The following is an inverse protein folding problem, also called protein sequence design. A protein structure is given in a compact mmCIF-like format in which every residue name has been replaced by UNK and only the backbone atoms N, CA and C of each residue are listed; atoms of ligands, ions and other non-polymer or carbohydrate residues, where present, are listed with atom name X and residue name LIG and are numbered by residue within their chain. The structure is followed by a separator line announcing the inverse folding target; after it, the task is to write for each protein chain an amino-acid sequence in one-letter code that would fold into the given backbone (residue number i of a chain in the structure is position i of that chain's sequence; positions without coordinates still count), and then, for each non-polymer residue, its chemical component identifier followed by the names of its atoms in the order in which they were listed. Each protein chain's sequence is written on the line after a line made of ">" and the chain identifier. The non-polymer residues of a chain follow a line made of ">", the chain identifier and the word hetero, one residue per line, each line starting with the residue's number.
data_IF_171927318348
#
_entry.id   IF_171927318348
#
_cell.length_a   1.000
_cell.length_b   1.000
_cell.length_c   1.000
_cell.angle_alpha   90.00
_cell.angle_beta   90.00
_cell.angle_gamma   90.00
#
_symmetry.space_group_name_H-M   'P 1'
#
loop_
_entity.id
_entity.type
_entity.pdbx_description
1 polymer ?
#
# COMPACT_ATOMS: atom_id res chain seq x y z
N UNK A 1 6.82 26.88 4.18
CA UNK A 1 5.81 25.90 3.74
C UNK A 1 6.06 24.68 4.24
N UNK A 2 5.17 23.73 5.48
CA UNK A 2 5.82 22.75 5.66
C UNK A 2 4.76 21.71 4.52
N UNK A 3 5.81 20.95 3.58
CA UNK A 3 4.81 19.70 3.05
C UNK A 3 4.57 18.59 4.15
N UNK A 4 3.22 18.85 4.51
CA UNK A 4 2.65 17.29 5.18
C UNK A 4 2.50 16.60 4.49
N UNK A 5 3.43 15.28 5.06
CA UNK A 5 3.41 14.33 4.17
C UNK A 5 2.65 13.15 4.93
N UNK A 6 1.50 12.28 4.61
CA UNK A 6 0.78 11.38 5.09
C UNK A 6 1.51 9.59 4.48
N UNK A 7 1.75 8.91 5.95
CA UNK A 7 2.56 7.90 5.70
C UNK A 7 1.68 6.57 5.90
N UNK A 8 1.12 6.15 4.66
CA UNK A 8 0.25 4.89 4.91
C UNK A 8 1.12 3.83 4.83
N UNK A 9 1.31 2.95 6.02
CA UNK A 9 1.84 1.30 6.21
C UNK A 9 0.58 0.47 6.16
N UNK A 10 0.91 -0.75 5.33
CA UNK A 10 -0.26 -2.15 5.79
C UNK A 10 0.62 -2.99 5.31
N UNK A 11 0.06 -4.39 6.86
CA UNK A 11 0.60 -5.19 6.39
C UNK A 11 0.20 -6.28 5.41
N UNK A 12 1.15 -6.61 4.66
CA UNK A 12 0.66 -7.88 3.24
C UNK A 12 0.22 -8.94 3.80
N UNK A 13 -0.87 -9.77 3.57
CA UNK A 13 -1.85 -10.94 3.51
C UNK A 13 -0.55 -12.06 3.95
N UNK A 14 -1.09 -12.33 5.17
CA UNK A 14 -0.30 -13.52 5.99
C UNK A 14 1.40 -12.99 6.58
N UNK A 15 1.16 -11.50 6.81
CA UNK A 15 2.30 -11.12 7.81
C UNK A 15 1.46 -9.92 8.62
N UNK A 16 2.32 -9.98 10.05
CA UNK A 16 1.76 -8.82 10.91
C UNK A 16 0.58 -9.20 11.56
N UNK A 17 -0.59 -8.29 11.48
CA UNK A 17 -1.96 -8.43 12.25
C UNK A 17 -2.88 -9.14 10.77
N UNK A 18 -2.22 -9.54 9.64
CA UNK A 18 -3.32 -9.70 8.18
C UNK A 18 -3.33 -10.88 8.61
N UNK A 19 -4.73 -11.80 8.55
CA UNK A 19 -4.59 -13.04 8.54
C UNK A 19 -4.67 -13.60 6.69
N UNK A 20 -4.31 -15.01 6.55
CA UNK A 20 -4.06 -15.28 5.15
C UNK A 20 -2.64 -16.05 5.08
N UNK A 21 -2.34 -16.82 3.88
CA UNK A 21 -1.33 -17.09 3.27
C UNK A 21 -1.02 -16.15 2.71
N UNK A 22 0.88 -15.99 2.59
CA UNK A 22 1.62 -14.83 1.24
C UNK A 22 1.58 -15.67 0.07
N UNK A 23 1.05 -14.58 -0.97
CA UNK A 23 1.44 -14.76 -1.89
C UNK A 23 1.35 -13.71 -3.28
N UNK A 24 1.68 -14.20 -3.97
CA UNK A 24 1.97 -12.76 -5.41
C UNK A 24 0.58 -12.24 -5.67
N UNK A 25 -0.17 -13.22 -5.66
CA UNK A 25 -1.89 -12.56 -5.99
C UNK A 25 -2.26 -11.71 -4.72
N UNK A 26 -2.17 -11.83 -3.80
CA UNK A 26 -2.03 -11.50 -2.31
C UNK A 26 -2.00 -10.44 -2.65
N UNK A 27 -0.10 -9.87 -2.80
CA UNK A 27 0.28 -9.08 -2.63
C UNK A 27 0.10 -7.82 -3.62
N UNK A 28 -0.74 -8.20 -4.73
CA UNK A 28 -1.15 -7.49 -5.47
C UNK A 28 -2.67 -6.84 -5.31
N UNK A 29 -3.43 -7.56 -4.63
CA UNK A 29 -5.04 -7.24 -4.32
C UNK A 29 -4.70 -6.36 -3.22
N UNK A 30 -3.69 -6.70 -2.26
CA UNK A 30 -3.34 -5.70 -0.84
C UNK A 30 -2.78 -4.29 -1.62
N UNK A 31 -1.97 -3.81 -2.26
CA UNK A 31 -1.85 -3.04 -3.25
C UNK A 31 -2.54 -2.04 -3.56
N UNK A 32 -3.86 -2.82 -4.15
CA UNK A 32 -5.21 -2.72 -4.96
C UNK A 32 -6.25 -1.93 -3.40
N UNK A 33 -6.23 -2.42 -2.97
CA UNK A 33 -7.01 -2.22 -2.11
C UNK A 33 -6.90 -1.40 -1.07
N UNK A 34 -5.60 -0.86 -0.90
CA UNK A 34 -5.03 0.87 0.17
C UNK A 34 -5.28 1.54 -1.20
N UNK A 35 -4.47 1.28 -2.58
CA UNK A 35 -4.78 2.54 -3.08
C UNK A 35 -6.20 2.65 -3.59
N UNK A 36 -6.86 2.17 -3.54
CA UNK A 36 -8.68 2.27 -3.73
C UNK A 36 -8.90 3.10 -2.22
N UNK A 37 -8.57 2.71 -1.41
CA UNK A 37 -8.97 3.35 0.45
C UNK A 37 -8.01 4.98 0.70
N UNK A 38 -7.26 4.89 -0.48
CA UNK A 38 -6.54 6.25 -0.47
C UNK A 38 -7.11 7.30 -1.12
N UNK A 39 -7.65 6.95 -2.26
CA UNK A 39 -9.07 7.41 -3.62
C UNK A 39 -9.75 8.07 -3.05
N UNK A 40 -10.85 6.88 -2.39
CA UNK A 40 -11.87 6.84 -2.00
C UNK A 40 -12.42 7.22 -0.68
N UNK A 41 -11.73 6.90 0.53
CA UNK A 41 -12.02 7.17 1.78
C UNK A 41 -10.79 8.53 2.12
N UNK A 42 -9.63 9.04 1.51
CA UNK A 42 -8.94 9.77 2.03
C UNK A 42 -9.04 10.77 0.53
N UNK A 43 -9.48 10.76 -0.29
CA UNK A 43 -9.68 11.58 -1.53
C UNK A 43 -8.57 12.02 -2.45
N UNK A 44 -7.17 11.25 -1.93
CA UNK A 44 -6.04 11.30 -2.37
C UNK A 44 -5.81 11.11 -4.07
N UNK A 45 -5.37 12.20 -4.63
CA UNK A 45 -5.22 11.96 -6.49
C UNK A 45 -3.94 11.11 -6.52
N UNK A 46 -4.23 10.18 -7.23
CA UNK A 46 -2.58 9.37 -8.15
C UNK A 46 -1.35 10.60 -7.95
N UNK A 47 -1.41 11.47 -8.58
CA UNK A 47 -0.44 12.31 -8.90
C UNK A 47 0.52 12.59 -7.44
N UNK A 48 -0.51 12.54 -6.19
CA UNK A 48 0.03 12.86 -4.79
C UNK A 48 0.51 11.51 -4.19
N UNK A 49 0.73 10.47 -4.83
CA UNK A 49 1.00 8.95 -4.57
C UNK A 49 2.47 8.63 -4.70
N UNK A 50 3.38 8.23 -3.01
CA UNK A 50 5.25 8.08 -4.08
C UNK A 50 4.78 6.49 -3.36
N UNK A 51 5.13 5.71 -4.41
CA UNK A 51 5.00 4.50 -3.67
C UNK A 51 6.29 4.06 -2.99
N UNK A 52 6.78 3.60 -2.20
CA UNK A 52 7.70 3.48 -1.50
C UNK A 52 7.93 1.94 -0.92
N UNK A 53 8.44 0.69 -1.53
CA UNK A 53 8.59 -0.42 -1.45
C UNK A 53 9.59 -0.46 -0.62
N UNK A 54 9.96 -1.68 0.45
CA UNK A 54 11.24 -1.78 0.95
C UNK A 54 11.69 -3.57 0.88
N UNK A 55 12.34 -3.44 0.79
CA UNK A 55 12.58 -5.29 0.93
C UNK A 55 11.44 -6.42 -0.61
N UNK A 56 10.95 -7.05 0.03
CA UNK A 56 9.28 -7.86 0.14
C UNK A 56 8.42 -6.91 -1.43
N UNK A 57 8.68 -5.80 -0.59
CA UNK A 57 7.47 -4.98 -1.22
C UNK A 57 8.53 -3.61 -2.39
N UNK A 58 9.54 -4.04 -2.78
CA UNK A 58 10.18 -3.93 -4.08
C UNK A 58 10.06 -4.77 -5.14
N UNK A 59 8.89 -5.63 -5.49
CA UNK A 59 8.50 -6.79 -6.30
C UNK A 59 8.36 -5.87 -7.81
N UNK A 60 8.45 -5.90 -9.04
CA UNK A 60 8.66 -5.40 -9.99
C UNK A 60 8.01 -4.20 -10.46
N UNK A 61 8.53 -2.93 -9.81
CA UNK A 61 8.34 -1.69 -10.68
C UNK A 61 8.56 -1.90 -12.38
#
# INVERSE_FOLDING_TARGET
>A
MFLQHFVCRYDYSGYGASTGKPSESSTYADIEAIYECLETEYGVGQEDVILYGQSVGSGPT
#
